data_IF_140798719941
#
_entry.id   IF_140798719941
#
_cell.length_a   1.000
_cell.length_b   1.000
_cell.length_c   1.000
_cell.angle_alpha   90.00
_cell.angle_beta   90.00
_cell.angle_gamma   90.00
#
_symmetry.space_group_name_H-M   'P 1'
#
loop_
_entity.id
_entity.type
_entity.pdbx_description
1 polymer ?
#
# COMPACT_ATOMS: atom_id res chain seq x y z
N UNK A 1 -2.00 20.29 0.65
CA UNK A 1 -0.89 19.67 -1.00
C UNK A 1 0.07 18.79 -0.58
N UNK A 2 1.06 18.92 0.81
CA UNK A 2 2.22 18.12 1.51
C UNK A 2 1.01 16.60 1.82
N UNK A 3 0.25 16.33 2.11
CA UNK A 3 -1.13 15.54 2.34
C UNK A 3 -1.19 14.98 1.55
N UNK A 4 -1.41 14.99 0.74
CA UNK A 4 -1.89 14.16 -0.59
C UNK A 4 -0.55 13.58 -1.58
N UNK A 5 0.46 13.88 -1.51
CA UNK A 5 1.83 13.54 -2.16
C UNK A 5 1.90 12.08 -0.80
N UNK A 6 1.93 12.06 0.60
CA UNK A 6 1.82 11.56 1.93
C UNK A 6 1.02 10.00 1.41
N UNK A 7 -0.58 10.36 1.07
CA UNK A 7 -1.57 9.64 0.60
C UNK A 7 -1.38 8.63 -0.23
N UNK A 8 -0.81 9.82 -1.91
CA UNK A 8 -0.37 8.68 -3.10
C UNK A 8 1.05 7.43 -2.72
N UNK A 9 1.67 7.87 -1.81
CA UNK A 9 3.13 7.41 -1.56
C UNK A 9 3.04 6.47 -0.64
N UNK A 10 2.04 6.27 0.30
CA UNK A 10 1.55 5.34 1.20
C UNK A 10 0.71 4.38 0.59
N UNK A 11 -0.26 4.64 -0.65
CA UNK A 11 -0.99 3.66 -1.70
C UNK A 11 0.06 2.77 -2.34
N UNK A 12 1.35 3.91 -3.07
CA UNK A 12 2.49 3.22 -3.51
C UNK A 12 2.80 1.68 -2.80
N UNK A 13 3.62 2.25 -1.78
CA UNK A 13 4.05 1.92 -0.68
C UNK A 13 3.12 0.33 0.01
N UNK A 14 1.39 0.41 -0.05
CA UNK A 14 0.97 -0.83 0.55
C UNK A 14 1.00 -1.78 -0.32
N UNK A 15 0.65 -0.90 -1.49
CA UNK A 15 0.23 -2.26 -2.76
C UNK A 15 1.53 -2.92 -3.39
N UNK A 16 2.59 -2.38 -3.94
CA UNK A 16 3.69 -2.81 -3.08
C UNK A 16 4.48 -3.90 -2.73
N UNK A 17 4.14 -3.55 -1.43
CA UNK A 17 4.41 -4.49 -0.24
C UNK A 17 3.11 -5.47 0.07
N UNK A 18 1.59 -5.52 -1.09
CA UNK A 18 0.84 -6.61 -0.91
C UNK A 18 1.56 -7.80 -1.94
N UNK A 19 1.67 -7.04 -2.86
CA UNK A 19 2.22 -7.87 -4.52
C UNK A 19 3.37 -8.39 -3.98
N UNK A 20 3.91 -7.84 -3.17
CA UNK A 20 5.27 -8.81 -2.43
C UNK A 20 4.56 -9.97 -1.69
N UNK A 21 4.18 -9.70 -1.10
CA UNK A 21 3.17 -10.69 0.32
C UNK A 21 2.78 -11.79 -1.06
N UNK A 22 2.17 -11.64 -1.41
CA UNK A 22 1.42 -12.53 -2.16
C UNK A 22 2.25 -13.75 -3.37
N UNK A 23 3.30 -12.65 -3.54
CA UNK A 23 4.53 -13.54 -4.08
C UNK A 23 5.36 -14.56 -2.90
N UNK A 24 5.84 -13.90 -2.21
CA UNK A 24 5.99 -14.64 -0.73
C UNK A 24 5.01 -15.91 -0.49
N UNK A 25 4.08 -15.88 -0.37
CA UNK A 25 2.73 -16.56 0.28
C UNK A 25 2.82 -17.78 -0.72
N UNK A 26 2.85 -17.49 -2.44
CA UNK A 26 2.81 -18.13 -3.39
C UNK A 26 4.31 -19.02 -3.79
N UNK A 27 5.50 -18.87 -3.25
CA UNK A 27 6.54 -19.16 -2.99
C UNK A 27 6.49 -20.15 -1.55
N UNK A 28 5.88 -20.33 -0.88
CA UNK A 28 5.89 -21.04 0.07
C UNK A 28 7.03 -20.10 1.45
N UNK A 29 7.42 -18.86 1.22
CA UNK A 29 8.50 -18.53 1.98
C UNK A 29 7.45 -18.06 3.39
N UNK A 30 7.46 -18.78 4.26
CA UNK A 30 6.60 -18.01 5.34
C UNK A 30 7.33 -16.98 6.26
N UNK A 31 8.54 -16.87 6.46
CA UNK A 31 9.11 -16.07 7.29
C UNK A 31 9.00 -14.30 6.66
N UNK A 32 9.44 -14.37 5.71
CA UNK A 32 8.85 -13.45 4.49
C UNK A 32 7.25 -13.08 4.48
N UNK A 33 6.40 -13.76 3.90
CA UNK A 33 5.33 -13.54 4.12
C UNK A 33 4.33 -13.41 5.36
N UNK A 34 4.77 -13.93 6.11
CA UNK A 34 4.03 -13.35 7.76
C UNK A 34 4.87 -11.64 7.89
N UNK A 35 6.10 -11.47 7.73
CA UNK A 35 6.77 -10.50 7.87
C UNK A 35 5.87 -9.13 6.87
N UNK A 36 5.87 -9.13 5.56
CA UNK A 36 5.11 -8.58 4.13
C UNK A 36 3.98 -8.27 4.95
N UNK A 37 3.17 -9.46 5.40
CA UNK A 37 1.32 -9.00 5.88
C UNK A 37 1.19 -8.24 7.50
N UNK A 38 2.27 -8.36 7.98
CA UNK A 38 2.17 -7.32 9.08
C UNK A 38 2.48 -6.16 8.92
N UNK A 39 3.42 -5.99 7.53
CA UNK A 39 3.65 -4.27 7.38
C UNK A 39 2.36 -3.82 6.51
N UNK A 40 2.14 -4.21 5.79
CA UNK A 40 1.19 -4.00 4.56
C UNK A 40 -0.14 -3.77 5.87
N UNK A 41 -0.48 -4.98 6.68
CA UNK A 41 -1.54 -4.49 7.78
C UNK A 41 -1.34 -3.20 8.38
N UNK A 42 -0.06 -2.87 8.75
CA UNK A 42 0.34 -1.94 9.68
C UNK A 42 -0.04 -0.73 8.63
N UNK A 43 0.20 -0.48 7.80
CA UNK A 43 0.09 0.53 6.66
C UNK A 43 -1.05 0.91 6.27
N UNK A 44 -1.75 -0.12 5.93
CA UNK A 44 -3.47 -0.06 5.63
C UNK A 44 -4.21 0.19 6.83
N UNK A 45 -3.71 0.12 8.46
CA UNK A 45 -4.90 0.85 9.33
C UNK A 45 -4.48 2.16 9.95
N UNK A 46 -3.03 2.50 9.60
CA UNK A 46 -2.42 3.88 9.78
C UNK A 46 -3.56 4.69 8.71
N UNK A 47 -3.32 4.24 6.82
CA UNK A 47 -3.90 5.26 6.15
C UNK A 47 -5.57 5.09 6.41
N UNK A 48 -5.88 4.31 6.79
CA UNK A 48 -7.37 4.02 7.24
C UNK A 48 -7.96 5.11 8.10
N UNK A 49 -6.99 5.14 9.40
CA UNK A 49 -7.32 5.73 10.40
C UNK A 49 -7.42 7.01 10.11
N UNK A 50 -6.40 7.51 9.01
CA UNK A 50 -5.43 8.96 8.97
C UNK A 50 -7.33 9.52 7.80
N UNK A 51 -7.92 8.15 6.95
CA UNK A 51 -8.86 8.65 6.13
C UNK A 51 -9.91 9.24 7.35
N UNK A 52 -10.62 8.29 8.28
CA UNK A 52 -11.51 8.25 9.07
C UNK A 52 -11.56 9.82 10.08
N UNK A 53 -9.95 9.90 10.54
CA UNK A 53 -9.94 11.18 11.71
C UNK A 53 -9.86 12.62 10.89
N UNK A 54 -9.74 12.40 9.39
CA UNK A 54 -9.33 13.58 8.73
C UNK A 54 -10.60 14.09 8.01
N UNK A 55 -11.97 13.48 8.58
CA UNK A 55 -13.44 13.59 7.57
C UNK A 55 -13.57 14.78 7.46
N UNK A 56 -13.05 16.11 7.27
CA UNK A 56 -13.94 17.15 6.50
C UNK A 56 -13.86 16.62 5.33
N UNK A 57 -15.59 16.79 5.15
CA UNK A 57 -16.35 16.28 4.44
C UNK A 57 -15.73 16.53 2.49
N UNK A 58 -15.24 17.51 2.58
CA UNK A 58 -14.63 18.02 1.47
C UNK A 58 -13.20 17.65 0.85
N UNK A 59 -12.32 17.69 1.66
CA UNK A 59 -10.60 16.77 1.09
C UNK A 59 -10.52 15.33 1.13
N UNK A 60 -11.77 14.54 1.78
CA UNK A 60 -11.71 13.25 1.96
C UNK A 60 -11.59 12.23 0.67
N UNK A 61 -12.44 12.97 0.12
CA UNK A 61 -12.86 12.00 -1.40
C UNK A 61 -11.43 12.25 -2.37
N UNK A 62 -10.93 13.34 -2.43
CA UNK A 62 -9.60 13.92 -3.56
C UNK A 62 -8.15 13.08 -2.69
N UNK A 63 -8.04 13.16 -1.13
CA UNK A 63 -7.44 11.85 -0.65
C UNK A 63 -7.57 10.46 -0.88
N UNK A 64 -8.74 10.29 -0.99
CA UNK A 64 -9.02 8.72 -1.55
C UNK A 64 -8.65 8.30 -2.92
N UNK A 65 -8.91 9.23 -3.85
CA UNK A 65 -8.59 9.18 -5.53
C UNK A 65 -6.94 9.15 -5.37
N UNK A 66 -6.45 9.81 -4.92
CA UNK A 66 -5.20 9.95 -4.52
C UNK A 66 -4.15 9.08 -4.08
N UNK A 67 -4.59 8.28 -3.15
CA UNK A 67 -4.21 7.12 -2.75
C UNK A 67 -4.59 5.62 -3.25
N UNK A 68 -5.73 5.46 -3.86
CA UNK A 68 -6.08 4.72 -5.20
C UNK A 68 -4.96 5.21 -6.45
N UNK A 69 -4.64 5.81 -6.97
CA UNK A 69 -3.76 6.49 -7.57
C UNK A 69 -2.78 5.83 -7.40
N UNK A 70 -2.41 6.23 -6.06
CA UNK A 70 -1.05 5.32 -5.31
C UNK A 70 -0.83 3.84 -5.69
N UNK A 71 -2.22 2.77 -5.06
CA UNK A 71 -2.04 1.67 -5.14
C UNK A 71 -1.90 0.86 -6.72
N UNK A 72 -2.89 1.21 -7.87
CA UNK A 72 -2.48 0.76 -8.82
C UNK A 72 -0.91 1.30 -9.24
N UNK A 73 0.19 2.11 -9.13
CA UNK A 73 0.91 2.92 -9.58
C UNK A 73 2.37 1.65 -8.78
N UNK A 74 1.88 1.43 -7.48
CA UNK A 74 2.63 0.88 -6.34
C UNK A 74 2.34 -1.36 -6.82
N UNK A 75 1.36 -1.66 -7.55
CA UNK A 75 0.96 -2.78 -8.14
C UNK A 75 2.12 -2.98 -9.54
N UNK A 76 1.94 -2.06 -10.26
CA UNK A 76 2.69 -1.40 -11.79
C UNK A 76 4.15 -1.67 -11.26
N UNK A 77 4.87 -1.14 -10.22
CA UNK A 77 6.02 -0.91 -9.41
C UNK A 77 6.19 -2.59 -9.59
N UNK A 78 5.01 -3.24 -8.37
CA UNK A 78 5.78 -4.61 -7.81
C UNK A 78 5.85 -5.55 -9.08
N UNK A 79 5.13 -5.38 -9.79
CA UNK A 79 4.26 -6.31 -10.94
C UNK A 79 6.05 -6.66 -11.80
N UNK A 80 6.39 -5.48 -12.24
CA UNK A 80 7.65 -5.04 -12.77
C UNK A 80 8.77 -5.47 -12.27
N UNK A 81 9.01 -5.11 -10.90
CA UNK A 81 10.08 -6.16 -10.16
C UNK A 81 10.31 -7.19 -9.66
N UNK A 82 10.85 -8.06 -10.42
CA UNK A 82 11.61 -9.62 -10.60
C UNK A 82 12.09 -9.56 -8.86
N UNK A 83 11.26 -8.85 -7.38
CA UNK A 83 11.96 -9.18 -6.20
C UNK A 83 11.27 -10.37 -5.52
N UNK A 84 11.97 -11.34 -4.98
CA UNK A 84 11.72 -12.58 -4.75
C UNK A 84 11.91 -13.77 -5.89
N UNK A 85 12.10 -13.31 -7.15
CA UNK A 85 11.40 -14.05 -8.41
C UNK A 85 12.75 -15.32 -8.56
N UNK A 86 13.95 -15.30 -7.42
CA UNK A 86 15.11 -16.43 -7.59
C UNK A 86 14.69 -17.26 -5.85
#
# INVERSE_FOLDING_TARGET
MYYLILFYLAGVLQDFLLTLNWRFIAKERTAYAVLFSFLTTVISMLVIYNIITRLDSDRSIIAILIYALGIATGTLIAMKVKIGEK
#
